data_IF_272399843476
#
_entry.id   IF_272399843476
#
_cell.length_a   1.000
_cell.length_b   1.000
_cell.length_c   1.000
_cell.angle_alpha   90.00
_cell.angle_beta   90.00
_cell.angle_gamma   90.00
#
_symmetry.space_group_name_H-M   'P 1'
#
loop_
_entity.id
_entity.type
_entity.pdbx_description
1 polymer ?
#
# COMPACT_ATOMS: atom_id res chain seq x y z
N UNK A 1 -13.52 -4.34 -19.80
CA UNK A 1 -14.42 -5.34 -19.22
C UNK A 1 -14.21 -6.53 -18.52
N UNK A 2 -13.83 -6.43 -17.47
CA UNK A 2 -13.75 -8.13 -16.52
C UNK A 2 -14.52 -9.01 -17.36
N UNK A 3 -14.29 -10.19 -17.85
CA UNK A 3 -15.01 -11.20 -17.77
C UNK A 3 -14.72 -12.62 -16.99
N UNK A 4 -15.11 -12.40 -15.91
CA UNK A 4 -15.75 -13.58 -14.93
C UNK A 4 -16.86 -14.31 -14.90
N UNK A 5 -16.69 -15.89 -14.85
CA UNK A 5 -17.88 -16.79 -14.68
C UNK A 5 -18.49 -16.52 -13.33
N UNK A 6 -19.47 -16.78 -12.33
CA UNK A 6 -19.81 -17.22 -11.37
C UNK A 6 -20.26 -18.48 -11.45
N UNK A 7 -19.87 -19.11 -10.42
CA UNK A 7 -20.71 -20.29 -10.07
C UNK A 7 -20.79 -20.73 -8.72
N UNK A 8 -21.91 -21.32 -8.17
CA UNK A 8 -22.37 -21.63 -6.88
C UNK A 8 -21.64 -21.48 -5.87
N UNK A 9 -20.05 -21.69 -6.00
CA UNK A 9 -18.63 -22.00 -5.35
C UNK A 9 -17.96 -20.93 -5.01
N UNK A 10 -17.73 -20.39 -6.34
CA UNK A 10 -16.62 -19.50 -6.33
C UNK A 10 -17.07 -18.34 -7.85
N UNK A 11 -15.71 -17.03 -7.95
CA UNK A 11 -15.89 -16.66 -9.08
C UNK A 11 -14.49 -17.42 -9.45
N UNK A 12 -14.56 -17.30 -10.91
CA UNK A 12 -13.68 -18.06 -11.80
C UNK A 12 -12.87 -17.35 -13.05
N UNK A 13 -11.96 -17.64 -13.65
CA UNK A 13 -11.57 -16.34 -14.47
C UNK A 13 -11.66 -17.72 -15.44
N UNK A 14 -12.22 -17.64 -16.95
CA UNK A 14 -12.29 -19.04 -17.63
C UNK A 14 -11.21 -19.58 -18.45
N UNK A 15 -11.21 -20.29 -18.98
CA UNK A 15 -10.60 -21.23 -19.43
C UNK A 15 -10.11 -20.20 -21.22
N UNK A 16 -8.77 -20.08 -21.81
CA UNK A 16 -8.62 -19.15 -22.63
C UNK A 16 -7.75 -19.79 -23.62
N UNK A 17 -7.83 -19.71 -25.10
CA UNK A 17 -7.14 -20.49 -26.05
C UNK A 17 -6.34 -19.15 -26.43
N UNK A 18 -5.20 -19.98 -26.77
CA UNK A 18 -3.61 -19.05 -27.06
C UNK A 18 -4.01 -18.62 -28.83
N UNK A 19 -2.94 -18.02 -29.21
CA UNK A 19 -2.81 -18.02 -30.38
C UNK A 19 -2.58 -19.39 -31.15
N UNK A 20 -1.54 -19.61 -30.57
CA UNK A 20 -1.51 -21.47 -31.15
C UNK A 20 -2.34 -22.54 -31.27
N UNK A 21 -3.65 -22.03 -30.59
CA UNK A 21 -4.56 -23.18 -29.82
C UNK A 21 -4.75 -23.89 -28.94
N UNK A 22 -3.68 -24.06 -28.39
CA UNK A 22 -3.41 -24.66 -27.21
C UNK A 22 -4.32 -24.00 -26.32
N UNK A 23 -4.75 -24.86 -25.15
CA UNK A 23 -5.47 -23.90 -24.04
C UNK A 23 -5.24 -23.63 -22.44
N UNK A 24 -5.19 -22.31 -22.35
CA UNK A 24 -5.17 -21.85 -20.99
C UNK A 24 -6.17 -22.33 -20.38
N UNK A 25 -5.68 -23.77 -18.64
CA UNK A 25 -6.81 -23.59 -17.92
C UNK A 25 -7.59 -22.64 -17.04
N UNK A 26 -8.76 -23.00 -17.16
CA UNK A 26 -9.91 -21.95 -15.44
C UNK A 26 -8.75 -21.43 -14.71
N UNK A 27 -9.05 -20.68 -14.06
CA UNK A 27 -8.19 -20.64 -12.71
C UNK A 27 -9.50 -19.38 -11.66
N UNK A 28 -9.30 -20.37 -10.36
CA UNK A 28 -10.28 -19.72 -9.53
C UNK A 28 -9.76 -18.65 -8.79
N UNK A 29 -10.71 -17.48 -8.24
CA UNK A 29 -10.37 -16.23 -7.98
C UNK A 29 -10.46 -16.45 -6.38
N UNK A 30 -9.92 -15.78 -5.39
CA UNK A 30 -10.38 -15.60 -4.10
C UNK A 30 -11.20 -15.23 -3.69
N UNK A 31 -11.46 -15.47 -2.58
CA UNK A 31 -13.13 -14.93 -2.35
C UNK A 31 -12.88 -12.88 -1.93
N UNK A 32 -13.79 -12.13 -2.01
CA UNK A 32 -13.26 -10.80 -1.90
C UNK A 32 -12.10 -10.31 -2.16
N UNK A 33 -11.00 -10.90 -2.97
CA UNK A 33 -10.41 -10.76 -4.10
C UNK A 33 -11.00 -9.35 -5.08
N UNK A 34 -10.43 -7.88 -4.59
CA UNK A 34 -10.56 -6.54 -5.33
C UNK A 34 -9.07 -6.47 -6.43
N UNK A 35 -9.62 -6.16 -7.44
CA UNK A 35 -8.39 -6.07 -8.51
C UNK A 35 -8.06 -4.48 -7.84
N UNK A 36 -6.63 -3.54 -8.51
CA UNK A 36 -6.03 -2.32 -7.71
C UNK A 36 -6.96 -1.35 -8.24
N UNK A 37 -7.15 -1.84 -9.36
CA UNK A 37 -8.49 -0.65 -10.44
C UNK A 37 -9.65 -0.67 -9.74
N UNK A 38 -10.06 -1.31 -8.79
CA UNK A 38 -11.25 -0.93 -8.19
C UNK A 38 -11.04 -0.49 -7.07
N UNK A 39 -10.09 -0.55 -6.65
CA UNK A 39 -9.81 -0.03 -5.65
C UNK A 39 -9.35 1.02 -4.79
N UNK A 40 -10.74 2.20 -4.24
CA UNK A 40 -10.83 3.49 -4.44
C UNK A 40 -9.26 4.32 -3.91
N UNK A 41 -8.78 4.73 -4.47
CA UNK A 41 -7.64 5.95 -4.23
C UNK A 41 -8.26 6.51 -3.31
N UNK A 42 -7.01 6.94 -2.21
CA UNK A 42 -7.45 7.45 -0.89
C UNK A 42 -7.58 8.99 -1.66
N UNK A 43 -9.00 9.74 -1.36
CA UNK A 43 -9.25 10.90 -1.14
C UNK A 43 -9.48 11.97 -0.16
N UNK A 44 -8.85 13.08 0.02
CA UNK A 44 -9.06 13.80 1.32
C UNK A 44 -10.01 14.70 1.25
N UNK A 45 -10.96 14.15 2.36
CA UNK A 45 -12.42 14.36 2.70
C UNK A 45 -12.77 16.03 1.96
N UNK A 46 -13.62 16.57 1.40
CA UNK A 46 -13.86 17.41 0.40
C UNK A 46 -12.97 18.43 -0.10
N UNK A 47 -11.83 17.52 -0.66
CA UNK A 47 -11.30 17.80 -1.59
C UNK A 47 -11.95 17.56 -3.64
N UNK A 48 -13.10 17.66 -3.70
CA UNK A 48 -13.81 17.26 -4.61
C UNK A 48 -14.33 18.03 -5.58
N UNK A 49 -13.01 18.69 -6.25
CA UNK A 49 -12.83 19.90 -6.71
C UNK A 49 -11.85 20.72 -6.79
N UNK A 50 -11.15 20.61 -6.36
CA UNK A 50 -9.68 21.86 -5.64
C UNK A 50 -8.62 21.08 -6.78
N UNK A 51 -8.43 21.60 -7.87
CA UNK A 51 -7.47 21.07 -8.70
C UNK A 51 -6.02 21.68 -8.29
N UNK A 52 -5.36 20.59 -7.94
CA UNK A 52 -4.07 20.90 -6.97
C UNK A 52 -2.94 21.47 -8.04
N UNK A 53 -3.44 22.15 -9.43
CA UNK A 53 -2.81 22.95 -9.98
C UNK A 53 -2.79 24.61 -9.71
N UNK A 54 -3.34 24.84 -8.66
CA UNK A 54 -2.92 26.13 -8.64
C UNK A 54 -2.29 26.47 -7.15
N UNK A 55 -1.61 25.70 -6.74
CA UNK A 55 -1.04 25.69 -5.66
C UNK A 55 1.18 26.12 -6.16
N UNK A 56 1.19 27.09 -5.93
CA UNK A 56 3.14 27.01 -6.57
C UNK A 56 3.39 27.03 -5.03
N UNK A 57 4.02 25.82 -4.54
CA UNK A 57 4.91 25.19 -3.11
C UNK A 57 5.46 24.22 -3.31
N UNK A 58 6.06 24.13 -4.73
CA UNK A 58 7.62 22.95 -5.06
C UNK A 58 8.11 23.63 -5.78
N UNK A 59 8.68 25.12 -5.43
CA UNK A 59 10.01 25.41 -6.33
C UNK A 59 11.76 25.62 -5.66
N UNK A 60 11.37 25.91 -3.82
CA UNK A 60 12.08 25.97 -3.46
C UNK A 60 12.16 25.44 -1.44
N UNK A 61 12.79 24.08 -1.70
CA UNK A 61 12.54 23.92 -0.48
C UNK A 61 13.96 23.21 -0.52
N UNK A 62 15.18 23.89 0.20
CA UNK A 62 16.68 23.53 0.42
C UNK A 62 15.93 22.10 1.52
N UNK A 63 17.02 21.15 1.26
CA UNK A 63 17.29 20.17 2.57
C UNK A 63 17.15 20.54 3.98
N UNK A 64 15.96 21.27 4.68
CA UNK A 64 16.20 21.68 5.89
C UNK A 64 14.64 21.03 6.66
N UNK A 65 15.09 20.16 7.66
CA UNK A 65 14.31 19.51 8.79
C UNK A 65 12.89 18.80 8.31
N UNK A 66 13.02 17.87 8.55
CA UNK A 66 11.54 16.49 8.59
C UNK A 66 10.99 17.28 9.72
N UNK A 67 9.71 18.07 9.39
CA UNK A 67 8.82 18.14 10.54
C UNK A 67 7.90 16.76 10.42
N UNK A 68 7.79 16.12 11.71
CA UNK A 68 7.35 14.20 11.50
C UNK A 68 5.73 15.11 11.55
N UNK A 69 4.83 14.11 10.86
CA UNK A 69 3.85 14.30 10.40
C UNK A 69 2.96 13.99 11.82
N UNK A 70 2.59 14.77 12.35
CA UNK A 70 1.28 14.41 13.74
C UNK A 70 0.56 13.14 13.17
N UNK A 71 1.02 12.11 14.27
CA UNK A 71 0.00 10.96 13.96
C UNK A 71 -1.55 11.38 14.34
N UNK A 72 -2.75 10.86 13.77
CA UNK A 72 -3.71 11.03 14.48
C UNK A 72 -3.83 10.66 15.76
N UNK A 73 -4.52 11.51 16.57
CA UNK A 73 -5.02 11.08 18.19
C UNK A 73 -6.06 10.11 17.69
N UNK A 74 -5.44 8.86 17.77
CA UNK A 74 -6.43 7.40 17.83
C UNK A 74 -6.81 7.44 19.33
N UNK A 75 -7.90 7.35 19.60
CA UNK A 75 -8.60 7.10 21.44
C UNK A 75 -7.88 5.71 21.69
N UNK A 76 -6.97 6.25 22.41
CA UNK A 76 -6.26 5.17 23.73
C UNK A 76 -7.02 4.16 24.28
N UNK A 77 -7.78 3.48 24.18
CA UNK A 77 -8.37 3.15 24.71
C UNK A 77 -8.89 1.35 24.89
N UNK A 78 -8.16 0.84 23.72
CA UNK A 78 -7.71 -0.56 23.36
C UNK A 78 -6.91 -1.12 22.84
N UNK A 79 -5.61 -0.58 23.16
CA UNK A 79 -4.72 -0.93 22.66
C UNK A 79 -3.89 -2.19 23.43
N UNK A 80 -3.83 -3.25 23.04
CA UNK A 80 -2.64 -3.74 23.47
C UNK A 80 -1.41 -4.04 24.06
N UNK A 81 -1.53 -4.14 25.22
CA UNK A 81 0.16 -3.59 25.90
C UNK A 81 1.16 -4.09 25.32
N UNK A 82 1.17 -5.42 25.11
CA UNK A 82 2.24 -6.68 24.43
C UNK A 82 2.60 -5.85 23.18
N UNK A 83 1.44 -5.42 22.41
CA UNK A 83 1.77 -5.30 20.57
C UNK A 83 2.50 -3.75 20.53
N UNK A 84 2.25 -2.94 22.00
CA UNK A 84 3.26 -1.95 21.78
C UNK A 84 4.88 -2.38 22.17
N UNK A 85 5.03 -3.02 23.30
CA UNK A 85 6.41 -3.97 23.95
C UNK A 85 6.75 -4.12 22.89
N UNK A 86 6.76 -5.63 22.14
CA UNK A 86 7.15 -5.14 20.77
C UNK A 86 7.45 -4.91 19.77
N UNK A 87 6.53 -4.17 19.63
CA UNK A 87 6.96 -2.69 18.28
C UNK A 87 7.86 -1.91 18.68
N UNK A 88 8.30 -2.18 20.11
CA UNK A 88 9.41 -1.16 20.58
C UNK A 88 10.74 -1.43 20.53
N UNK A 89 10.37 -3.07 20.70
CA UNK A 89 12.12 -3.86 21.27
C UNK A 89 12.57 -4.02 19.95
N UNK A 90 11.34 -4.16 18.76
CA UNK A 90 11.87 -4.27 17.07
C UNK A 90 12.20 -2.99 16.77
N UNK A 91 12.05 -2.01 17.18
CA UNK A 91 12.49 -0.74 16.35
C UNK A 91 14.24 -0.73 16.94
N UNK A 92 14.69 -0.86 18.33
CA UNK A 92 15.74 -0.59 19.08
C UNK A 92 16.65 -1.55 18.18
N UNK A 93 15.85 -2.76 18.23
CA UNK A 93 17.08 -3.67 17.67
C UNK A 93 17.53 -3.44 15.91
N UNK A 94 16.71 -2.66 15.47
CA UNK A 94 17.02 -2.58 14.09
C UNK A 94 18.07 -1.64 13.65
N UNK A 95 18.06 -0.39 14.41
CA UNK A 95 18.92 1.02 14.85
C UNK A 95 20.13 0.21 14.91
N UNK A 96 21.00 -0.71 14.53
CA UNK A 96 21.99 -0.92 14.37
C UNK A 96 23.05 -0.15 13.96
N UNK A 97 23.92 0.96 14.19
CA UNK A 97 24.66 1.54 13.53
C UNK A 97 25.22 1.56 12.45
N UNK A 98 25.31 1.81 10.78
CA UNK A 98 25.90 2.08 10.20
C UNK A 98 27.49 2.28 9.88
N UNK A 99 28.05 2.86 10.89
CA UNK A 99 29.78 3.51 11.11
C UNK A 99 30.47 2.40 10.96
N UNK A 100 30.59 1.13 9.74
CA UNK A 100 31.88 0.97 9.41
C UNK A 100 32.25 2.01 8.69
N UNK A 101 33.13 2.73 8.58
CA UNK A 101 33.86 3.39 7.62
C UNK A 101 34.95 2.75 6.67
N UNK A 102 34.86 2.20 5.63
CA UNK A 102 35.67 1.64 4.94
C UNK A 102 36.79 2.79 4.07
N UNK A 103 37.97 2.93 5.02
CA UNK A 103 38.51 3.92 4.59
C UNK A 103 39.81 3.28 3.19
N UNK A 104 39.39 4.16 2.10
CA UNK A 104 40.05 3.53 1.14
C UNK A 104 42.18 3.81 1.16
N UNK A 105 42.29 2.91 0.60
CA UNK A 105 43.93 2.74 0.32
C UNK A 105 44.14 2.51 -1.46
#
# INVERSE_FOLDING_TARGET
MSTHLQTNESKIIPASMRPDGSWRKARRVKDGYVPQEDVPLYKIRGKDGISISMFPILTDIEEGEREECNQPEVNKSSVNKEVYFISKTLSDTLKFDNSKKVDNN
#
